data_IF_147381916742
#
_entry.id   IF_147381916742
#
_cell.length_a   1.000
_cell.length_b   1.000
_cell.length_c   1.000
_cell.angle_alpha   90.00
_cell.angle_beta   90.00
_cell.angle_gamma   90.00
#
_symmetry.space_group_name_H-M   'P 1'
#
loop_
_entity.id
_entity.type
_entity.pdbx_description
1 polymer ?
#
# COMPACT_ATOMS: atom_id res chain seq x y z
N UNK A 1 0.45 11.10 -6.67
CA UNK A 1 1.09 10.45 -5.17
C UNK A 1 1.29 9.00 -4.89
N UNK A 2 0.69 8.24 -5.29
CA UNK A 2 1.54 6.53 -5.55
C UNK A 2 2.00 6.24 -6.24
N UNK A 3 1.91 6.69 -7.43
CA UNK A 3 2.41 5.71 -8.86
C UNK A 3 4.53 6.41 -8.80
N UNK A 4 4.40 7.96 -8.36
CA UNK A 4 5.45 9.02 -8.39
C UNK A 4 6.36 8.08 -7.21
N UNK A 5 5.95 7.26 -6.21
CA UNK A 5 6.37 6.76 -4.93
C UNK A 5 6.76 5.21 -5.59
N UNK A 6 5.82 4.67 -6.06
CA UNK A 6 6.11 3.52 -6.55
C UNK A 6 7.43 3.25 -8.02
N UNK A 7 7.78 4.10 -8.94
CA UNK A 7 8.72 4.42 -9.44
C UNK A 7 9.79 4.87 -9.00
N UNK A 8 10.26 5.89 -7.95
CA UNK A 8 11.41 5.96 -7.06
C UNK A 8 11.70 4.40 -6.61
N UNK A 9 10.90 3.78 -6.22
CA UNK A 9 10.95 2.20 -5.77
C UNK A 9 11.88 1.59 -6.41
N UNK A 10 10.92 1.22 -7.63
CA UNK A 10 11.43 0.55 -8.39
C UNK A 10 12.66 0.64 -9.43
N UNK A 11 13.00 1.97 -9.80
CA UNK A 11 14.37 2.68 -9.92
C UNK A 11 15.29 2.03 -8.95
N UNK A 12 15.03 2.26 -7.43
CA UNK A 12 16.20 2.04 -6.37
C UNK A 12 16.67 0.66 -6.51
N UNK A 13 15.30 -0.15 -6.85
CA UNK A 13 15.77 -2.01 -6.43
C UNK A 13 16.07 -2.52 -7.89
N UNK A 14 16.01 -1.44 -8.91
CA UNK A 14 16.52 -2.11 -10.44
C UNK A 14 18.37 -1.97 -10.23
N UNK A 15 18.86 -0.92 -9.45
CA UNK A 15 20.25 -0.60 -9.07
C UNK A 15 20.47 -1.37 -8.00
N UNK A 16 20.07 -2.37 -7.41
CA UNK A 16 20.55 -3.18 -6.17
C UNK A 16 21.23 -4.17 -7.21
N UNK A 17 20.22 -4.33 -8.49
CA UNK A 17 20.90 -5.70 -9.16
C UNK A 17 21.91 -5.89 -9.33
N UNK A 18 22.61 -4.73 -10.21
CA UNK A 18 23.85 -4.22 -10.03
C UNK A 18 24.95 -5.01 -9.13
N UNK A 19 24.84 -4.70 -7.88
CA UNK A 19 25.45 -5.57 -7.16
C UNK A 19 26.41 -7.01 -7.99
N UNK A 20 27.43 -6.57 -7.62
CA UNK A 20 28.60 -7.55 -7.51
C UNK A 20 28.58 -8.77 -6.89
N UNK A 21 27.63 -8.81 -5.85
CA UNK A 21 27.32 -10.03 -4.54
C UNK A 21 26.09 -10.65 -5.16
N UNK A 22 26.53 -12.41 -5.61
CA UNK A 22 25.46 -12.86 -6.25
C UNK A 22 24.19 -12.79 -5.33
N UNK A 23 24.68 -13.00 -3.81
CA UNK A 23 23.50 -12.94 -2.97
C UNK A 23 22.63 -11.91 -3.44
N UNK A 24 23.33 -10.60 -3.16
CA UNK A 24 22.48 -9.12 -3.05
C UNK A 24 21.93 -9.30 -4.63
N UNK A 25 22.21 -9.91 -5.62
CA UNK A 25 21.99 -9.79 -7.11
C UNK A 25 20.27 -10.66 -7.08
N UNK A 26 20.48 -11.64 -6.53
CA UNK A 26 19.02 -12.68 -6.03
C UNK A 26 17.61 -11.59 -5.35
N UNK A 27 17.96 -11.33 -4.53
CA UNK A 27 17.17 -10.55 -3.53
C UNK A 27 16.76 -9.03 -3.83
N UNK A 28 18.06 -8.77 -4.83
CA UNK A 28 17.54 -7.35 -5.51
C UNK A 28 16.63 -7.95 -6.63
N UNK A 29 16.32 -8.51 -7.34
CA UNK A 29 15.93 -8.97 -8.63
C UNK A 29 14.43 -9.24 -8.32
N UNK A 30 14.61 -10.17 -6.71
CA UNK A 30 13.33 -10.79 -6.26
C UNK A 30 12.50 -9.36 -5.45
N UNK A 31 13.30 -8.55 -5.12
CA UNK A 31 12.66 -7.28 -4.24
C UNK A 31 11.88 -6.10 -5.51
N UNK A 32 12.42 -6.27 -6.51
CA UNK A 32 11.99 -5.57 -7.50
C UNK A 32 10.69 -6.11 -8.50
N UNK A 33 10.55 -7.57 -8.68
CA UNK A 33 9.71 -7.94 -8.92
C UNK A 33 8.24 -7.98 -7.85
N UNK A 34 8.70 -8.26 -6.50
CA UNK A 34 7.72 -7.93 -5.87
C UNK A 34 6.54 -6.87 -5.65
N UNK A 35 8.10 -5.55 -5.77
CA UNK A 35 7.08 -4.25 -5.75
C UNK A 35 6.49 -3.89 -7.22
N UNK A 36 6.96 -4.38 -7.86
CA UNK A 36 6.06 -4.40 -9.71
C UNK A 36 4.44 -5.05 -9.68
N UNK A 37 4.57 -6.41 -8.79
CA UNK A 37 3.45 -7.06 -8.52
C UNK A 37 2.32 -6.43 -7.50
N UNK A 38 3.08 -5.94 -6.30
CA UNK A 38 2.19 -5.47 -5.78
C UNK A 38 1.56 -3.97 -6.18
N UNK A 39 2.35 -3.36 -6.88
CA UNK A 39 1.60 -2.26 -7.13
C UNK A 39 1.08 -1.85 -8.45
N UNK A 40 1.33 -3.41 -9.07
CA UNK A 40 0.13 -3.65 -10.44
C UNK A 40 -1.31 -4.47 -9.86
N UNK A 41 -0.62 -6.14 -9.50
CA UNK A 41 -1.76 -7.21 -9.33
C UNK A 41 -2.63 -6.84 -8.16
N UNK A 42 -1.46 -6.67 -6.73
CA UNK A 42 -2.45 -6.27 -5.74
C UNK A 42 -3.21 -5.00 -6.13
N UNK A 43 -2.52 -3.57 -6.16
CA UNK A 43 -3.34 -2.74 -6.01
C UNK A 43 -4.32 -2.47 -6.84
N UNK A 44 -4.06 -3.23 -8.24
CA UNK A 44 -5.33 -3.11 -9.25
C UNK A 44 -6.14 -4.44 -9.56
N UNK A 45 -5.98 -5.29 -8.53
CA UNK A 45 -7.06 -5.93 -8.83
C UNK A 45 -7.28 -6.81 -7.29
N UNK A 46 -6.31 -7.26 -6.41
CA UNK A 46 -6.62 -8.01 -5.59
C UNK A 46 -7.26 -7.32 -4.32
N UNK A 47 -6.65 -6.13 -4.24
CA UNK A 47 -7.61 -4.69 -3.21
C UNK A 47 -8.89 -4.65 -3.24
N UNK A 48 -9.13 -4.44 -4.72
CA UNK A 48 -10.73 -4.33 -5.01
C UNK A 48 -11.32 -5.17 -5.30
N UNK A 49 -10.64 -6.54 -5.66
CA UNK A 49 -11.73 -7.63 -5.59
C UNK A 49 -11.49 -8.01 -3.94
N UNK A 50 -11.11 -7.75 -3.48
CA UNK A 50 -11.26 -8.09 -1.98
C UNK A 50 -12.00 -6.97 -0.93
N UNK A 51 -11.75 -5.52 -1.86
CA UNK A 51 -13.72 -4.77 -1.28
C UNK A 51 -14.63 -5.35 -1.71
N UNK A 52 -14.56 -5.57 -3.13
CA UNK A 52 -15.75 -6.28 -3.26
C UNK A 52 -16.47 -7.10 -2.62
N UNK A 53 -15.70 -8.27 -2.39
CA UNK A 53 -15.86 -9.75 -1.89
C UNK A 53 -16.34 -9.44 -0.47
N UNK A 54 -15.24 -8.75 0.37
CA UNK A 54 -15.88 -8.62 2.03
C UNK A 54 -16.84 -7.53 2.09
N UNK A 55 -16.82 -6.12 0.94
CA UNK A 55 -17.83 -5.47 0.83
C UNK A 55 -18.17 -4.67 2.13
N UNK A 56 -19.16 -4.41 3.01
CA UNK A 56 -19.52 -3.99 4.08
C UNK A 56 -18.58 -4.54 5.59
N UNK A 57 -18.74 -6.16 5.32
CA UNK A 57 -17.06 -5.89 6.51
C UNK A 57 -15.77 -5.66 6.50
N UNK A 58 -15.14 -5.42 5.13
CA UNK A 58 -14.21 -4.35 5.15
C UNK A 58 -14.36 -2.66 5.90
N UNK A 59 -15.27 -2.61 5.70
CA UNK A 59 -15.46 -0.78 6.61
C UNK A 59 -16.18 -0.95 7.82
N UNK A 60 -16.25 -2.19 7.97
CA UNK A 60 -17.01 -2.60 9.76
C UNK A 60 -16.44 -2.26 10.60
N UNK A 61 -16.49 -0.82 11.37
CA UNK A 61 -16.15 -0.62 12.17
C UNK A 61 -17.13 -1.08 13.57
N UNK A 62 -16.26 -1.70 14.26
CA UNK A 62 -17.01 -2.62 15.63
C UNK A 62 -17.64 -1.40 16.41
N UNK A 63 -18.90 -1.40 16.95
CA UNK A 63 -19.74 -0.38 17.28
C UNK A 63 -18.48 0.25 18.87
N UNK A 64 -17.78 -0.43 19.49
CA UNK A 64 -16.89 0.43 20.39
C UNK A 64 -15.69 1.69 19.74
N UNK A 65 -15.48 1.34 18.50
CA UNK A 65 -14.44 1.85 17.40
C UNK A 65 -15.41 3.04 17.32
N UNK A 66 -16.45 3.14 16.46
CA UNK A 66 -17.36 4.24 16.19
C UNK A 66 -17.49 4.85 17.27
N UNK A 67 -17.77 4.44 18.71
CA UNK A 67 -18.04 5.68 19.70
C UNK A 67 -17.01 5.77 20.37
N UNK A 68 -15.75 5.61 20.25
CA UNK A 68 -14.35 6.05 20.49
C UNK A 68 -14.36 7.41 19.46
N UNK A 69 -14.38 7.19 18.45
CA UNK A 69 -14.63 7.97 17.57
C UNK A 69 -15.07 9.39 17.59
N UNK A 70 -16.55 9.09 18.24
CA UNK A 70 -17.47 10.30 18.38
C UNK A 70 -16.92 10.36 19.58
N UNK A 71 -16.24 10.43 20.24
CA UNK A 71 -15.81 10.87 21.48
C UNK A 71 -14.71 11.54 21.25
N UNK A 72 -13.88 11.58 20.70
CA UNK A 72 -12.24 11.83 20.18
C UNK A 72 -12.53 13.08 19.04
N UNK A 73 -13.60 13.00 18.44
CA UNK A 73 -13.72 14.24 17.58
C UNK A 73 -13.07 14.76 17.01
N UNK A 74 -12.07 13.89 15.74
CA UNK A 74 -11.18 14.31 15.14
C UNK A 74 -12.05 14.76 13.61
N UNK A 75 -12.92 16.22 13.85
CA UNK A 75 -13.34 16.88 12.50
C UNK A 75 -12.54 17.27 12.08
N UNK A 76 -11.59 16.80 10.59
CA UNK A 76 -11.07 17.63 10.06
C UNK A 76 -11.74 18.67 8.86
N UNK A 77 -12.87 19.06 9.20
CA UNK A 77 -13.70 20.41 8.70
C UNK A 77 -13.54 21.34 9.40
N UNK A 78 -12.37 21.87 10.32
CA UNK A 78 -12.00 22.88 11.38
C UNK A 78 -10.96 23.82 10.90
N UNK A 79 -11.31 23.62 9.11
CA UNK A 79 -9.62 24.59 8.88
C UNK A 79 -10.96 24.84 7.32
N UNK A 80 -11.66 25.44 6.90
CA UNK A 80 -12.01 26.43 5.52
C UNK A 80 -12.95 27.59 6.59
N UNK A 81 -12.08 28.95 6.67
CA UNK A 81 -12.88 30.38 6.02
C UNK A 81 -13.53 30.53 4.98
#
# INVERSE_FOLDING_TARGET
>A
MITAAALIMAISFAALTSADVSSMRIFGLGLTIAVLVDATVVRMILVPAFMFLMGQWNWWAPAPLTRLHERIGIDESASLP
#
